data_IF_536923513310
#
_entry.id   IF_536923513310
#
_cell.length_a   1.000
_cell.length_b   1.000
_cell.length_c   1.000
_cell.angle_alpha   90.00
_cell.angle_beta   90.00
_cell.angle_gamma   90.00
#
_symmetry.space_group_name_H-M   'P 1'
#
loop_
_entity.id
_entity.type
_entity.pdbx_description
1 polymer ?
#
# COMPACT_ATOMS: atom_id res chain seq x y z
N UNK A 1 9.54 24.74 -4.97
CA UNK A 1 7.80 25.09 -4.92
C UNK A 1 7.50 25.68 -5.89
N UNK A 2 6.36 25.01 -7.00
CA UNK A 2 5.38 25.47 -7.81
C UNK A 2 5.14 26.86 -7.19
N UNK A 3 5.21 27.54 -8.17
CA UNK A 3 4.29 28.83 -7.72
C UNK A 3 2.94 28.47 -8.11
N UNK A 4 1.91 28.87 -7.35
CA UNK A 4 0.30 29.25 -6.99
C UNK A 4 -0.61 28.63 -8.13
N UNK A 5 0.13 29.44 -9.41
CA UNK A 5 -0.05 29.89 -10.82
C UNK A 5 0.27 28.28 -11.48
N UNK A 6 0.52 27.35 -11.34
CA UNK A 6 0.97 26.31 -11.93
C UNK A 6 -0.21 24.73 -11.68
N UNK A 7 -1.31 25.38 -10.70
CA UNK A 7 -2.28 24.33 -10.59
C UNK A 7 -3.30 24.35 -11.98
N UNK A 8 -4.02 22.75 -11.89
CA UNK A 8 -3.40 21.57 -12.16
C UNK A 8 -1.56 21.46 -12.72
N UNK A 9 -1.25 20.13 -11.87
CA UNK A 9 0.17 20.11 -12.27
C UNK A 9 -0.34 18.61 -13.34
N UNK A 10 0.61 19.13 -14.62
CA UNK A 10 0.78 18.28 -16.04
C UNK A 10 1.36 17.27 -15.45
N UNK A 11 0.66 15.70 -15.35
CA UNK A 11 1.66 14.48 -15.50
C UNK A 11 2.75 14.52 -16.33
N UNK A 12 3.73 14.47 -16.72
CA UNK A 12 4.86 14.38 -17.73
C UNK A 12 4.65 13.12 -18.17
N UNK A 13 4.18 12.01 -17.44
CA UNK A 13 4.19 10.29 -18.16
C UNK A 13 3.14 9.65 -17.27
N UNK A 14 2.28 8.90 -18.14
CA UNK A 14 1.59 7.96 -16.85
C UNK A 14 1.68 7.51 -16.02
N UNK A 15 1.23 6.86 -14.86
CA UNK A 15 1.79 5.86 -13.89
C UNK A 15 0.88 4.73 -14.39
N UNK A 16 1.61 3.64 -14.84
CA UNK A 16 1.09 2.37 -15.45
C UNK A 16 1.16 1.34 -14.31
N UNK A 17 -0.37 0.61 -14.39
CA UNK A 17 -0.57 -0.52 -13.37
C UNK A 17 -0.41 -0.67 -11.95
N UNK A 18 -0.89 0.63 -11.70
CA UNK A 18 -1.55 0.57 -10.17
C UNK A 18 -2.18 -0.18 -9.11
N UNK A 19 -1.63 -0.97 -8.55
CA UNK A 19 -2.27 -2.06 -8.13
C UNK A 19 -2.71 -1.45 -6.28
N UNK A 20 -3.96 -1.96 -6.27
CA UNK A 20 -4.65 -1.76 -5.06
C UNK A 20 -5.22 -3.27 -4.57
N UNK A 21 -4.64 -3.79 -3.21
CA UNK A 21 -5.01 -4.70 -2.81
C UNK A 21 -5.74 -4.44 -1.02
N UNK A 22 -6.66 -5.49 -1.02
CA UNK A 22 -7.32 -5.47 0.20
C UNK A 22 -7.08 -6.91 0.56
N UNK A 23 -7.04 -6.91 1.15
CA UNK A 23 -7.15 -9.16 1.95
C UNK A 23 -8.50 -8.69 3.04
N UNK A 24 -9.31 -9.69 2.50
CA UNK A 24 -10.46 -10.33 3.84
C UNK A 24 -9.63 -11.14 4.91
N UNK A 25 -8.25 -11.53 4.72
CA UNK A 25 -7.62 -11.90 5.90
C UNK A 25 -7.63 -11.14 6.65
N UNK A 26 -8.18 -11.69 7.87
CA UNK A 26 -8.17 -10.81 9.56
C UNK A 26 -9.16 -9.97 9.52
N UNK A 27 -10.61 -10.69 8.84
CA UNK A 27 -12.08 -9.98 8.66
C UNK A 27 -11.75 -8.39 8.87
N UNK A 28 -10.76 -7.62 8.96
CA UNK A 28 -11.02 -6.19 9.25
C UNK A 28 -11.73 -5.60 7.70
N UNK A 29 -11.43 -6.23 6.61
CA UNK A 29 -11.53 -5.16 5.48
C UNK A 29 -12.69 -6.39 4.64
N UNK A 30 -13.54 -5.83 3.48
CA UNK A 30 -13.57 -6.49 2.27
C UNK A 30 -12.46 -6.87 1.69
N UNK A 31 -12.62 -7.58 0.63
CA UNK A 31 -11.83 -8.28 -0.56
C UNK A 31 -12.05 -7.11 -1.55
N UNK A 32 -11.19 -6.74 -2.25
CA UNK A 32 -10.88 -6.28 -3.36
C UNK A 32 -9.65 -6.05 -3.87
N UNK A 33 -9.55 -6.58 -5.53
CA UNK A 33 -7.93 -5.79 -5.83
C UNK A 33 -8.37 -6.01 -7.27
N UNK A 34 -7.59 -4.42 -7.70
CA UNK A 34 -8.18 -3.40 -8.70
C UNK A 34 -6.45 -3.24 -9.12
N UNK A 35 -6.57 -2.71 -10.57
CA UNK A 35 -5.45 -1.99 -11.25
C UNK A 35 -5.66 -0.87 -12.18
N UNK A 36 -4.99 0.07 -11.94
CA UNK A 36 -5.94 1.64 -12.83
C UNK A 36 -4.62 2.10 -13.19
N UNK A 37 -4.80 2.78 -14.20
CA UNK A 37 -3.45 3.86 -14.94
C UNK A 37 -3.90 5.03 -14.96
N UNK A 38 -2.79 5.79 -14.14
CA UNK A 38 -3.16 7.36 -13.87
C UNK A 38 -2.39 8.27 -15.30
N UNK A 39 -3.28 8.77 -16.49
CA UNK A 39 -2.82 9.30 -17.41
C UNK A 39 -2.76 10.62 -17.22
N UNK A 40 -1.67 11.60 -17.82
CA UNK A 40 -2.50 13.07 -18.46
C UNK A 40 -3.40 13.37 -18.83
N UNK A 41 -4.35 14.22 -18.17
CA UNK A 41 -5.50 15.03 -18.65
C UNK A 41 -5.46 15.80 -19.41
N UNK A 42 -5.74 16.36 -20.66
CA UNK A 42 -5.50 17.73 -20.93
C UNK A 42 -6.97 17.98 -21.15
N UNK A 43 -7.15 19.66 -20.57
CA UNK A 43 -8.45 19.83 -19.99
C UNK A 43 -8.65 20.75 -21.75
N UNK A 44 -9.71 20.65 -22.06
CA UNK A 44 -10.39 20.89 -23.54
C UNK A 44 -11.07 22.32 -22.98
N UNK A 45 -10.62 23.56 -22.45
CA UNK A 45 -11.53 24.68 -22.25
C UNK A 45 -11.40 24.96 -20.76
N UNK A 46 -11.88 26.40 -20.45
CA UNK A 46 -12.20 26.80 -19.70
C UNK A 46 -13.32 26.21 -18.90
N UNK A 47 -13.27 25.84 -17.62
CA UNK A 47 -14.58 25.05 -16.82
C UNK A 47 -14.31 23.87 -16.80
N UNK A 48 -13.11 23.11 -17.87
CA UNK A 48 -13.49 21.33 -17.96
C UNK A 48 -13.12 20.88 -16.75
N UNK A 49 -13.23 19.04 -16.72
CA UNK A 49 -12.82 18.75 -15.25
C UNK A 49 -11.69 18.01 -15.85
N UNK A 50 -10.81 18.69 -14.22
CA UNK A 50 -9.50 18.03 -14.70
C UNK A 50 -9.10 16.59 -13.63
N UNK A 51 -10.11 15.97 -13.35
CA UNK A 51 -9.99 14.61 -13.33
C UNK A 51 -11.51 13.98 -14.04
N UNK A 52 -11.12 12.65 -14.42
CA UNK A 52 -12.16 11.93 -14.92
C UNK A 52 -11.42 10.62 -14.61
N UNK A 53 -12.62 9.82 -14.82
CA UNK A 53 -12.64 8.21 -14.70
C UNK A 53 -13.68 7.31 -15.16
N UNK A 54 -12.75 6.43 -15.82
CA UNK A 54 -13.33 5.77 -17.02
C UNK A 54 -13.34 3.37 -15.89
N UNK A 55 -14.46 3.09 -16.21
CA UNK A 55 -13.96 1.31 -16.02
C UNK A 55 -13.71 1.13 -17.19
N UNK A 56 -12.84 0.50 -17.75
CA UNK A 56 -12.93 -0.39 -18.86
C UNK A 56 -12.88 -2.09 -18.68
N UNK A 57 -13.20 -2.23 -17.41
CA UNK A 57 -13.84 -3.24 -16.88
C UNK A 57 -15.51 -3.86 -17.30
N UNK A 58 -15.54 -5.06 -18.24
CA UNK A 58 -16.22 -5.16 -18.49
C UNK A 58 -17.53 -5.72 -17.18
N UNK A 59 -19.08 -4.66 -17.03
CA UNK A 59 -19.92 -5.73 -16.45
C UNK A 59 -20.04 -7.49 -16.11
N UNK A 60 -19.81 -7.96 -17.09
CA UNK A 60 -19.89 -9.05 -16.96
C UNK A 60 -18.71 -9.77 -15.76
N UNK A 61 -17.98 -8.74 -15.44
CA UNK A 61 -16.65 -9.65 -15.11
C UNK A 61 -16.26 -8.68 -13.65
N UNK A 62 -17.16 -7.71 -13.68
CA UNK A 62 -16.90 -6.72 -12.41
C UNK A 62 -18.40 -5.97 -12.51
N UNK A 63 -19.40 -6.39 -11.19
CA UNK A 63 -20.47 -5.33 -10.66
C UNK A 63 -20.54 -3.77 -10.98
N UNK A 64 -21.03 -3.20 -11.66
CA UNK A 64 -20.70 -1.98 -11.91
C UNK A 64 -20.20 -1.08 -10.73
N UNK A 65 -21.42 -1.48 -9.89
CA UNK A 65 -21.15 -0.93 -8.63
C UNK A 65 -20.04 -0.98 -7.72
N UNK A 66 -19.56 -1.71 -7.87
CA UNK A 66 -17.89 -1.77 -7.49
C UNK A 66 -16.43 -1.25 -8.54
N UNK A 67 -17.07 -0.82 -9.42
CA UNK A 67 -16.41 -0.14 -10.70
C UNK A 67 -16.51 0.96 -10.64
N UNK A 68 -17.59 1.32 -10.09
CA UNK A 68 -18.02 3.22 -9.93
C UNK A 68 -17.64 3.40 -8.23
N UNK A 69 -18.13 2.79 -7.12
CA UNK A 69 -17.13 2.78 -5.93
C UNK A 69 -15.50 2.83 -5.76
N UNK A 70 -15.04 2.35 -6.73
CA UNK A 70 -13.60 2.39 -6.68
C UNK A 70 -13.10 3.82 -7.03
N UNK A 71 -14.01 4.03 -9.02
CA UNK A 71 -13.31 5.27 -9.26
C UNK A 71 -13.86 6.75 -8.07
N UNK A 72 -15.01 6.33 -7.51
CA UNK A 72 -15.67 7.50 -6.68
C UNK A 72 -13.97 7.64 -5.20
N UNK A 73 -13.83 6.30 -4.87
CA UNK A 73 -12.67 6.30 -4.03
C UNK A 73 -11.20 7.41 -4.88
N UNK A 74 -11.00 6.90 -5.68
CA UNK A 74 -9.95 7.35 -6.57
C UNK A 74 -10.05 8.86 -6.70
N UNK A 75 -11.13 9.65 -6.78
CA UNK A 75 -11.71 10.89 -7.10
C UNK A 75 -11.31 11.72 -5.57
N UNK A 76 -12.42 10.93 -4.45
CA UNK A 76 -12.67 11.59 -3.43
C UNK A 76 -11.07 11.98 -2.89
N UNK A 77 -10.16 10.73 -3.10
CA UNK A 77 -8.93 11.21 -2.70
C UNK A 77 -7.72 12.25 -3.36
N UNK A 78 -8.12 11.95 -4.80
CA UNK A 78 -7.35 13.40 -5.25
C UNK A 78 -7.96 14.66 -5.15
N UNK A 79 -9.25 14.85 -4.65
CA UNK A 79 -9.89 15.79 -4.13
C UNK A 79 -9.29 16.42 -3.47
N UNK A 80 -9.44 15.16 -2.43
CA UNK A 80 -8.81 16.05 -0.84
C UNK A 80 -7.10 16.45 -0.67
N UNK A 81 -6.41 16.11 -1.62
CA UNK A 81 -5.79 16.89 -2.30
C UNK A 81 -5.20 18.06 -2.88
N UNK A 82 -6.59 18.53 -3.24
CA UNK A 82 -6.87 20.06 -3.67
C UNK A 82 -6.63 21.15 -2.96
N UNK A 83 -5.89 21.96 -3.68
CA UNK A 83 -5.58 23.34 -3.31
C UNK A 83 -6.44 24.43 -3.47
N UNK A 84 -7.20 24.95 -2.76
CA UNK A 84 -8.04 26.13 -2.90
C UNK A 84 -9.16 25.39 -3.93
N UNK A 85 -9.46 24.30 -4.13
CA UNK A 85 -10.27 23.84 -4.53
C UNK A 85 -10.41 23.32 -6.20
N UNK A 86 -8.96 23.44 -6.27
CA UNK A 86 -8.50 23.01 -7.58
C UNK A 86 -7.30 21.69 -7.03
N UNK A 87 -7.97 20.17 -7.74
CA UNK A 87 -6.89 19.28 -7.48
C UNK A 87 -5.57 19.68 -8.09
N UNK A 88 -4.34 18.82 -7.52
CA UNK A 88 -2.68 18.66 -8.10
C UNK A 88 -2.54 18.58 -9.02
N UNK A 89 -3.10 17.68 -9.80
CA UNK A 89 -3.03 17.08 -11.19
C UNK A 89 -4.42 17.01 -11.81
N UNK A 90 -3.65 17.35 -13.06
CA UNK A 90 -5.25 16.71 -14.37
C UNK A 90 -4.98 15.65 -14.70
N UNK A 91 -5.81 14.25 -14.14
CA UNK A 91 -5.43 13.15 -14.66
C UNK A 91 -7.04 12.71 -15.44
N UNK A 92 -6.86 11.01 -15.48
CA UNK A 92 -7.73 10.70 -16.18
C UNK A 92 -7.35 9.42 -15.51
N UNK A 93 -8.31 8.83 -14.59
CA UNK A 93 -7.80 7.40 -13.89
C UNK A 93 -8.81 6.26 -14.83
N UNK A 94 -7.98 4.80 -15.20
CA UNK A 94 -8.64 3.92 -16.34
C UNK A 94 -8.38 2.69 -15.31
N UNK A 95 -9.57 2.03 -14.65
CA UNK A 95 -9.75 1.31 -14.16
C UNK A 95 -9.34 -0.13 -15.53
N UNK A 96 -8.54 -0.79 -15.16
CA UNK A 96 -7.85 -1.88 -16.46
C UNK A 96 -8.67 -3.26 -15.89
N UNK A 97 -8.45 -3.67 -14.66
CA UNK A 97 -8.67 -4.81 -14.22
C UNK A 97 -9.29 -5.26 -12.58
N UNK A 98 -10.19 -5.65 -12.33
CA UNK A 98 -10.35 -5.95 -11.02
C UNK A 98 -10.87 -7.48 -10.49
N UNK A 99 -10.82 -7.68 -9.25
CA UNK A 99 -11.36 -9.09 -9.06
C UNK A 99 -12.12 -8.78 -7.80
N UNK A 100 -13.08 -9.42 -7.40
CA UNK A 100 -13.95 -9.29 -6.31
C UNK A 100 -14.60 -11.10 -5.72
N UNK A 101 -15.21 -11.24 -4.80
CA UNK A 101 -15.68 -12.53 -4.15
C UNK A 101 -17.05 -11.76 -3.56
N UNK A 102 -18.31 -12.85 -3.77
CA UNK A 102 -19.35 -12.65 -3.54
C UNK A 102 -20.09 -12.43 -2.29
N UNK A 103 -19.11 -13.21 -1.16
CA UNK A 103 -19.15 -12.78 0.49
C UNK A 103 -17.98 -11.76 0.96
N UNK A 104 -17.23 -11.46 0.06
CA UNK A 104 -15.90 -10.84 0.93
C UNK A 104 -15.80 -9.63 0.01
N UNK A 105 -16.52 -9.22 -0.51
CA UNK A 105 -16.61 -7.84 -1.54
C UNK A 105 -17.51 -7.19 -1.35
N UNK A 106 -17.16 -5.80 -1.04
CA UNK A 106 -18.40 -4.82 -1.18
C UNK A 106 -17.80 -3.00 -1.79
N UNK A 107 -18.69 -2.48 -2.19
CA UNK A 107 -18.79 -1.32 -2.79
C UNK A 107 -17.56 -0.13 -1.88
N UNK A 108 -17.92 -0.53 -0.56
CA UNK A 108 -17.07 0.58 0.00
C UNK A 108 -15.54 0.00 0.46
N UNK A 109 -15.24 -1.32 0.28
CA UNK A 109 -13.81 -2.27 -0.35
C UNK A 109 -13.65 -1.44 -1.24
N UNK A 110 -14.34 -1.76 -2.46
CA UNK A 110 -13.91 -1.46 -3.84
C UNK A 110 -13.12 0.68 -3.56
N UNK A 111 -14.12 1.27 -3.23
CA UNK A 111 -13.59 2.63 -2.88
C UNK A 111 -12.95 3.06 -1.81
N UNK A 112 -12.06 2.21 -0.94
CA UNK A 112 -11.23 1.83 -0.82
C UNK A 112 -9.72 1.89 -1.21
N UNK A 113 -10.18 0.77 -2.19
CA UNK A 113 -8.98 0.19 -3.36
C UNK A 113 -8.78 1.30 -3.79
N UNK A 114 -10.00 2.19 -4.62
CA UNK A 114 -9.31 3.21 -5.28
C UNK A 114 -8.66 4.75 -4.44
N UNK A 115 -9.18 5.02 -3.19
CA UNK A 115 -8.63 5.76 -2.46
C UNK A 115 -6.80 5.00 -2.19
N UNK A 116 -6.49 3.88 -2.45
CA UNK A 116 -5.39 3.26 -1.93
C UNK A 116 -4.49 3.24 -3.07
N UNK A 117 -4.82 3.42 -4.01
CA UNK A 117 -4.78 2.98 -5.75
C UNK A 117 -4.23 4.90 -5.97
N UNK A 118 -5.08 6.13 -5.70
CA UNK A 118 -4.36 6.84 -5.65
C UNK A 118 -3.15 7.57 -5.24
N UNK A 119 -2.94 6.90 -3.33
CA UNK A 119 -2.32 7.19 -2.61
C UNK A 119 -0.62 6.57 -3.58
N UNK A 120 -0.87 5.67 -3.92
CA UNK A 120 0.55 4.77 -4.56
C UNK A 120 0.53 5.42 -6.16
N UNK A 121 -0.40 6.17 -6.68
CA UNK A 121 0.03 6.53 -7.93
C UNK A 121 0.25 8.13 -7.54
N UNK A 122 -0.04 8.48 -6.56
CA UNK A 122 0.42 10.19 -5.61
C UNK A 122 1.98 9.80 -5.27
N UNK A 123 2.47 8.72 -4.49
CA UNK A 123 3.43 8.65 -4.38
C UNK A 123 5.10 8.08 -5.43
N UNK A 124 4.21 7.24 -6.36
CA UNK A 124 4.59 7.41 -7.76
C UNK A 124 5.31 8.48 -8.41
N UNK A 125 4.28 9.56 -8.53
CA UNK A 125 4.67 11.06 -9.44
C UNK A 125 5.52 11.65 -8.44
N UNK A 126 5.40 11.70 -6.72
CA UNK A 126 6.34 12.84 -6.34
C UNK A 126 7.73 12.11 -6.28
N UNK A 127 7.92 10.63 -5.86
CA UNK A 127 9.25 10.10 -6.32
C UNK A 127 9.90 9.59 -7.28
N UNK A 128 9.24 9.93 -8.71
CA UNK A 128 9.74 9.18 -9.89
C UNK A 128 9.53 7.96 -9.66
N UNK A 129 9.05 6.88 -9.07
CA UNK A 129 9.27 5.58 -9.06
C UNK A 129 8.24 4.77 -9.85
N UNK A 130 8.36 3.20 -10.01
CA UNK A 130 6.98 2.63 -10.73
C UNK A 130 6.16 2.02 -9.49
N UNK A 131 5.06 1.66 -9.75
CA UNK A 131 4.20 1.18 -8.53
C UNK A 131 4.51 -0.06 -7.84
N UNK A 132 4.25 -0.44 -6.82
CA UNK A 132 4.41 -2.01 -6.29
C UNK A 132 3.44 -2.61 -6.41
N UNK A 133 3.91 -3.90 -6.82
CA UNK A 133 2.67 -5.04 -7.21
C UNK A 133 2.17 -5.70 -6.09
N UNK A 134 0.79 -5.97 -6.13
CA UNK A 134 0.06 -7.36 -5.15
C UNK A 134 0.53 -8.26 -5.89
N UNK A 135 0.63 -8.86 -7.42
CA UNK A 135 0.33 -10.04 -7.61
C UNK A 135 1.25 -9.65 -9.02
N UNK A 136 1.79 -11.01 -9.19
CA UNK A 136 2.92 -11.47 -9.86
C UNK A 136 2.21 -10.90 -12.04
N UNK A 137 1.13 -11.49 -12.11
CA UNK A 137 0.02 -11.53 -13.18
C UNK A 137 -0.76 -11.43 -13.11
N UNK A 138 -1.63 -10.12 -13.73
CA UNK A 138 -3.08 -10.42 -14.14
C UNK A 138 -3.44 -11.40 -15.24
N UNK A 139 -4.77 -12.07 -14.62
CA UNK A 139 -4.89 -13.02 -15.62
C UNK A 139 -5.91 -12.60 -17.02
N UNK A 140 -6.18 -11.42 -16.90
CA UNK A 140 -7.05 -10.81 -17.74
C UNK A 140 -6.11 -10.64 -19.50
N UNK A 141 -6.61 -10.63 -20.49
CA UNK A 141 -5.99 -10.49 -21.41
C UNK A 141 -5.85 -8.71 -21.70
N UNK A 142 -6.37 -8.31 -20.98
CA UNK A 142 -6.70 -6.63 -21.25
C UNK A 142 -5.36 -5.95 -20.62
N UNK A 143 -4.43 -6.75 -19.55
CA UNK A 143 -3.52 -5.87 -19.53
C UNK A 143 -2.20 -6.20 -20.47
N UNK A 144 -2.58 -6.79 -21.85
CA UNK A 144 -1.18 -7.48 -22.45
C UNK A 144 -1.00 -6.59 -23.62
N UNK A 145 -1.34 -5.20 -23.71
CA UNK A 145 -2.01 -3.90 -24.51
C UNK A 145 -0.41 -3.16 -24.14
N UNK A 146 -0.30 -3.39 -23.00
CA UNK A 146 1.15 -2.54 -22.45
C UNK A 146 2.32 -3.92 -22.47
N UNK A 147 3.07 -3.88 -22.61
CA UNK A 147 4.52 -4.86 -21.67
C UNK A 147 4.17 -4.33 -20.33
N UNK A 148 3.80 -5.76 -19.49
CA UNK A 148 4.21 -5.64 -18.12
C UNK A 148 5.67 -5.24 -17.61
N UNK A 149 6.17 -4.27 -17.75
CA UNK A 149 7.64 -4.18 -17.67
C UNK A 149 8.63 -5.51 -17.48
N UNK A 150 9.14 -5.99 -17.84
CA UNK A 150 9.74 -7.71 -17.63
C UNK A 150 11.17 -6.69 -16.39
N UNK A 151 10.51 -7.45 -15.83
CA UNK A 151 11.27 -7.52 -14.32
C UNK A 151 12.74 -8.08 -14.44
N UNK A 152 13.45 -7.80 -15.34
CA UNK A 152 14.93 -8.47 -16.00
C UNK A 152 16.11 -7.62 -14.17
N UNK A 153 16.21 -8.78 -13.39
CA UNK A 153 16.72 -8.38 -11.89
C UNK A 153 18.24 -8.27 -11.73
N UNK A 154 19.25 -6.85 -11.83
CA UNK A 154 20.81 -7.24 -11.81
C UNK A 154 20.70 -7.57 -10.12
N UNK A 155 21.54 -8.51 -9.98
CA UNK A 155 21.92 -8.37 -8.04
C UNK A 155 20.86 -9.63 -7.85
N UNK A 156 22.06 -9.71 -6.42
CA UNK A 156 21.11 -10.63 -5.64
C UNK A 156 19.92 -9.79 -4.53
N UNK A 157 19.11 -11.05 -4.86
CA UNK A 157 17.94 -10.45 -4.24
C UNK A 157 17.64 -11.01 -2.89
N UNK A 158 17.12 -10.09 -2.15
CA UNK A 158 17.08 -9.71 -0.67
C UNK A 158 16.37 -11.32 -0.67
N UNK A 159 16.65 -11.92 -0.04
CA UNK A 159 16.42 -13.42 0.45
C UNK A 159 14.69 -13.66 1.57
N UNK A 160 13.42 -13.23 1.30
CA UNK A 160 12.67 -13.24 1.93
C UNK A 160 12.24 -14.32 2.85
N UNK A 161 11.52 -14.40 3.67
CA UNK A 161 11.28 -15.64 4.31
C UNK A 161 10.67 -16.68 3.52
N UNK A 162 11.75 -17.88 3.45
CA UNK A 162 11.36 -18.97 2.97
C UNK A 162 11.13 -19.81 4.56
N UNK A 163 10.77 -19.12 5.34
CA UNK A 163 10.03 -19.87 7.02
C UNK A 163 9.30 -18.76 7.08
N UNK A 164 8.46 -18.76 8.48
CA UNK A 164 7.75 -18.12 9.22
C UNK A 164 8.97 -17.10 9.98
N UNK A 165 8.37 -16.43 10.25
CA UNK A 165 8.91 -14.96 11.54
C UNK A 165 7.87 -15.06 11.67
N UNK A 166 7.86 -15.15 13.48
CA UNK A 166 7.01 -14.93 14.20
C UNK A 166 7.40 -13.84 15.17
N UNK A 167 6.18 -13.45 15.97
CA UNK A 167 6.06 -11.85 16.97
C UNK A 167 7.33 -11.20 17.00
N UNK A 168 7.32 -10.58 15.56
CA UNK A 168 7.95 -9.30 15.19
C UNK A 168 7.34 -8.42 16.02
N UNK A 169 8.48 -7.85 16.95
CA UNK A 169 7.69 -6.92 18.08
C UNK A 169 8.22 -5.35 17.95
N UNK A 170 7.71 -4.83 17.33
CA UNK A 170 8.03 -3.23 17.30
C UNK A 170 7.37 -2.62 18.18
N UNK A 171 8.40 -1.52 18.89
CA UNK A 171 7.84 -0.35 19.97
C UNK A 171 8.43 0.78 19.17
N UNK A 172 7.39 1.65 18.80
CA UNK A 172 8.11 3.23 18.23
C UNK A 172 7.60 4.43 19.63
N UNK A 173 7.85 4.38 20.99
CA UNK A 173 7.51 5.00 22.26
C UNK A 173 8.67 5.96 22.14
N UNK A 174 8.04 7.44 22.46
CA UNK A 174 8.85 8.49 22.99
C UNK A 174 7.89 10.04 23.72
N UNK A 175 8.41 10.08 24.78
CA UNK A 175 7.57 11.21 25.49
C UNK A 175 8.10 12.90 25.18
N UNK A 176 8.27 12.95 23.50
CA UNK A 176 8.82 14.39 23.66
C UNK A 176 7.79 15.24 22.64
N UNK A 177 7.78 16.83 23.17
CA UNK A 177 6.69 17.06 22.90
C UNK A 177 5.91 17.12 21.48
N UNK A 178 6.82 16.58 20.17
CA UNK A 178 5.46 15.69 19.43
C UNK A 178 6.02 14.02 19.41
N UNK A 179 5.24 13.74 20.82
CA UNK A 179 5.31 12.15 20.99
C UNK A 179 5.08 11.51 19.94
N UNK A 180 5.99 10.43 19.82
CA UNK A 180 5.72 9.38 18.60
C UNK A 180 5.34 7.90 19.38
N UNK A 181 3.71 7.06 18.86
CA UNK A 181 3.56 5.83 19.37
C UNK A 181 3.13 5.02 18.76
N UNK A 182 3.58 3.94 18.27
CA UNK A 182 3.08 2.89 17.91
C UNK A 182 3.44 1.52 18.33
N UNK A 183 2.99 0.34 19.10
CA UNK A 183 3.17 -0.88 19.11
C UNK A 183 2.35 -2.04 18.34
N UNK A 184 3.35 -2.97 17.69
CA UNK A 184 2.61 -3.71 16.53
C UNK A 184 3.45 -5.07 16.94
N UNK A 185 2.76 -6.25 17.25
CA UNK A 185 3.40 -7.61 16.64
C UNK A 185 2.79 -8.36 15.56
N UNK A 186 3.83 -8.56 14.95
CA UNK A 186 3.54 -9.19 13.55
C UNK A 186 4.16 -10.63 13.20
N UNK A 187 3.52 -11.52 12.41
CA UNK A 187 3.85 -12.57 11.89
C UNK A 187 4.09 -12.93 10.09
N UNK A 188 5.47 -12.94 10.38
CA UNK A 188 5.70 -12.88 8.36
C UNK A 188 5.76 -14.23 7.55
N UNK A 189 4.86 -15.08 7.24
CA UNK A 189 4.60 -15.83 6.65
C UNK A 189 4.89 -15.91 5.09
N UNK A 190 5.54 -17.43 4.42
CA UNK A 190 5.44 -17.31 3.30
C UNK A 190 3.69 -17.64 2.70
N UNK A 191 3.71 -17.48 1.26
CA UNK A 191 2.42 -17.58 0.47
C UNK A 191 2.89 -18.75 -0.48
N UNK A 192 1.48 -19.32 0.06
CA UNK A 192 1.73 -20.69 -1.32
C UNK A 192 1.94 -19.99 -2.55
N UNK A 193 2.51 -20.87 -3.46
CA UNK A 193 3.62 -20.61 -4.36
C UNK A 193 2.18 -19.99 -6.15
N UNK A 194 1.21 -21.01 -5.85
CA UNK A 194 -0.15 -20.66 -6.53
C UNK A 194 -1.04 -19.68 -5.93
N UNK A 195 -0.74 -18.89 -4.82
CA UNK A 195 -1.62 -18.06 -4.34
C UNK A 195 -2.00 -16.88 -5.56
N UNK A 196 -0.71 -16.68 -6.20
CA UNK A 196 -1.36 -15.49 -7.38
C UNK A 196 -0.56 -14.10 -6.97
N UNK A 197 -0.36 -14.06 -5.34
CA UNK A 197 -0.08 -12.53 -4.29
C UNK A 197 1.70 -12.58 -4.32
N UNK A 198 2.11 -11.83 -4.21
CA UNK A 198 3.23 -11.26 -3.96
C UNK A 198 3.20 -10.91 -2.39
N UNK A 199 2.55 -10.11 -1.80
CA UNK A 199 1.79 -9.41 -0.93
C UNK A 199 0.56 -9.65 -0.17
N UNK A 200 0.59 -10.23 0.74
CA UNK A 200 -0.98 -10.26 1.11
C UNK A 200 -1.01 -9.54 2.85
N UNK A 201 -1.62 -8.69 3.06
CA UNK A 201 -1.96 -8.35 5.18
C UNK A 201 -3.35 -9.00 5.28
N UNK A 202 -3.42 -9.24 6.58
CA UNK A 202 -4.19 -9.95 6.88
C UNK A 202 -3.65 -8.83 8.41
N UNK A 203 -4.92 -8.03 8.96
CA UNK A 203 -5.28 -6.92 9.99
C UNK A 203 -6.19 -8.01 10.82
N UNK A 204 -5.92 -8.71 11.85
CA UNK A 204 -6.43 -9.73 12.91
C UNK A 204 -6.68 -8.65 14.18
N UNK A 205 -6.43 -7.49 14.00
CA UNK A 205 -6.61 -6.34 15.26
C UNK A 205 -7.93 -6.10 14.93
N UNK A 206 -9.13 -5.84 15.89
CA UNK A 206 -10.63 -5.32 15.55
C UNK A 206 -10.60 -3.93 15.94
N UNK A 207 -11.62 -3.57 14.49
CA UNK A 207 -11.41 -1.80 14.51
C UNK A 207 -11.72 -0.83 15.63
N UNK A 208 -12.26 -1.27 16.82
CA UNK A 208 -12.53 -0.84 18.07
C UNK A 208 -11.05 -0.90 18.77
N UNK A 209 -10.46 -1.16 18.40
CA UNK A 209 -8.76 -1.91 18.95
C UNK A 209 -7.80 -0.98 18.45
N UNK A 210 -7.86 -0.90 16.98
CA UNK A 210 -7.11 -0.42 15.99
C UNK A 210 -7.70 0.74 14.94
N UNK A 211 -7.50 1.56 14.67
CA UNK A 211 -8.31 2.75 13.57
C UNK A 211 -7.96 2.08 12.35
N UNK A 212 -8.78 1.85 11.42
CA UNK A 212 -8.07 1.64 10.12
C UNK A 212 -7.34 2.07 8.89
N UNK A 213 -7.21 3.18 9.16
CA UNK A 213 -6.37 4.42 9.24
C UNK A 213 -4.79 3.92 9.25
N UNK A 214 -4.54 3.11 10.83
CA UNK A 214 -3.32 2.84 11.50
C UNK A 214 -3.20 1.63 10.73
N UNK A 215 -3.68 0.66 10.52
CA UNK A 215 -3.28 -0.86 10.12
C UNK A 215 -3.41 -0.68 8.24
N UNK A 216 -3.60 0.41 7.72
CA UNK A 216 -3.51 0.71 6.56
C UNK A 216 -2.21 1.89 6.35
N UNK A 217 -1.65 2.48 6.97
CA UNK A 217 -0.55 3.02 7.13
C UNK A 217 0.67 1.88 7.55
N UNK A 218 0.59 1.46 8.72
CA UNK A 218 1.09 -0.27 8.77
C UNK A 218 1.69 -1.01 7.78
N UNK A 219 0.56 -1.58 7.42
CA UNK A 219 0.54 -2.20 5.83
C UNK A 219 1.44 -1.27 4.70
N UNK A 220 1.31 0.17 4.60
CA UNK A 220 1.85 0.62 3.73
C UNK A 220 3.50 0.72 3.56
N UNK A 221 3.91 0.91 5.54
CA UNK A 221 4.85 0.83 6.03
C UNK A 221 5.76 -0.59 5.52
N UNK A 222 5.14 -1.96 5.67
CA UNK A 222 5.55 -3.00 5.75
C UNK A 222 5.64 -3.40 4.02
N UNK A 223 4.98 -2.79 2.50
CA UNK A 223 4.72 -3.31 1.76
C UNK A 223 5.94 -2.21 0.56
N UNK A 224 6.24 -1.22 1.86
CA UNK A 224 7.44 -0.12 1.12
C UNK A 224 8.76 -0.72 1.28
N UNK A 225 8.97 -1.35 2.35
CA UNK A 225 10.49 -1.99 2.93
C UNK A 225 10.18 -3.48 2.15
N UNK A 226 9.02 -4.10 1.77
CA UNK A 226 9.30 -5.42 1.13
C UNK A 226 9.30 -5.20 -0.43
N UNK A 227 8.69 -4.88 -0.91
CA UNK A 227 8.41 -4.30 -2.53
C UNK A 227 8.89 -3.05 -3.02
N UNK A 228 10.24 -2.80 -2.26
CA UNK A 228 10.45 -1.62 -2.61
C UNK A 228 10.39 -1.17 -4.29
N UNK A 229 9.87 0.41 -4.71
CA UNK A 229 9.72 0.71 -5.98
C UNK A 229 11.07 1.53 -6.46
N UNK A 230 11.23 1.30 -7.46
CA UNK A 230 12.07 1.74 -8.22
C UNK A 230 13.62 1.59 -8.28
N UNK A 231 13.93 0.34 -7.91
CA UNK A 231 14.86 -0.54 -8.66
C UNK A 231 14.66 -2.32 -8.48
N UNK A 232 13.52 -2.82 -9.57
CA UNK A 232 13.37 -4.18 -9.88
C UNK A 232 13.72 -5.25 -9.19
N UNK A 233 13.17 -5.44 -7.71
CA UNK A 233 13.53 -6.09 -6.69
C UNK A 233 11.59 -6.37 -6.15
N UNK A 234 11.17 -6.90 -6.92
CA UNK A 234 10.21 -7.98 -6.31
C UNK A 234 10.44 -9.32 -5.37
N UNK A 235 9.75 -8.93 -4.08
CA UNK A 235 10.23 -10.14 -3.23
C UNK A 235 10.60 -11.77 -4.07
N UNK A 236 11.43 -12.37 -3.46
CA UNK A 236 11.71 -13.88 -4.68
C UNK A 236 10.75 -14.63 -4.00
N UNK A 237 10.14 -14.50 -2.80
CA UNK A 237 8.95 -15.27 -2.60
C UNK A 237 7.31 -14.24 -1.58
N UNK A 238 6.40 -14.35 -2.05
CA UNK A 238 5.34 -13.74 -2.15
C UNK A 238 5.26 -14.21 -0.49
N UNK A 239 4.69 -13.34 0.35
CA UNK A 239 4.13 -13.52 2.02
C UNK A 239 3.16 -12.61 2.60
N UNK A 240 2.29 -13.28 3.65
CA UNK A 240 1.57 -12.75 3.84
C UNK A 240 2.81 -12.28 5.24
N UNK A 241 1.47 -10.78 5.99
CA UNK A 241 1.69 -10.17 7.27
C UNK A 241 0.87 -10.61 8.16
N UNK A 242 0.81 -10.66 9.19
CA UNK A 242 -0.48 -11.03 10.07
C UNK A 242 -0.50 -9.95 11.48
N UNK A 243 -1.04 -8.71 11.15
CA UNK A 243 -1.29 -7.96 12.31
C UNK A 243 -1.98 -8.58 13.91
N UNK A 244 -1.59 -8.87 14.50
CA UNK A 244 -1.99 -9.60 15.66
C UNK A 244 -1.98 -8.57 16.92
N UNK A 245 -1.50 -8.03 16.99
CA UNK A 245 -1.48 -7.03 18.61
C UNK A 245 -0.94 -5.47 18.00
N UNK A 246 -1.93 -4.52 18.23
CA UNK A 246 -1.45 -3.54 17.79
C UNK A 246 -1.90 -2.93 19.06
N UNK A 247 -1.05 -1.12 19.52
CA UNK A 247 -2.07 -0.16 20.44
C UNK A 247 -0.97 1.07 19.58
N UNK A 248 -1.95 2.37 20.36
CA UNK A 248 -1.75 3.52 19.66
C UNK A 248 -2.49 4.23 20.70
N UNK A 249 -2.35 5.69 20.80
CA UNK A 249 -2.43 6.60 21.57
C UNK A 249 -3.12 8.06 21.15
N UNK A 250 -4.05 8.47 21.05
CA UNK A 250 -5.19 9.78 20.88
C UNK A 250 -3.60 10.39 20.08
N UNK A 251 -3.13 11.16 20.97
CA UNK A 251 -2.06 12.35 20.65
C UNK A 251 -1.32 11.99 19.98
N UNK A 252 -0.44 10.94 20.49
CA UNK A 252 1.14 10.49 19.64
C UNK A 252 0.90 9.75 19.12
N UNK A 253 0.10 8.89 18.24
CA UNK A 253 -0.19 8.11 17.42
C UNK A 253 -0.49 8.89 16.07
N UNK A 254 -0.51 8.52 14.89
CA UNK A 254 -0.42 8.92 13.63
C UNK A 254 -0.21 7.92 12.46
N UNK A 255 -0.26 7.88 11.10
CA UNK A 255 -0.46 7.36 10.20
C UNK A 255 1.31 7.20 9.75
N UNK A 256 1.94 8.09 9.87
CA UNK A 256 3.19 8.41 9.65
C UNK A 256 4.68 7.53 10.88
N UNK A 257 3.48 7.55 12.00
CA UNK A 257 4.24 6.71 12.79
C UNK A 257 3.39 5.08 12.77
N UNK A 258 3.01 4.73 12.22
CA UNK A 258 2.24 3.48 12.03
C UNK A 258 3.14 2.95 10.64
N UNK A 259 3.29 3.68 9.77
CA UNK A 259 4.08 3.30 8.79
C UNK A 259 5.82 3.52 8.59
N UNK A 260 5.94 4.02 10.11
CA UNK A 260 7.51 4.01 10.25
C UNK A 260 7.66 2.72 11.29
N UNK A 261 6.35 1.88 12.25
CA UNK A 261 6.29 0.84 12.84
C UNK A 261 6.23 -0.35 11.38
N UNK A 262 5.33 -0.49 10.68
CA UNK A 262 5.27 -1.51 9.49
C UNK A 262 7.05 -1.61 8.80
N UNK A 263 7.68 -0.26 8.44
CA UNK A 263 9.04 -0.58 7.68
C UNK A 263 10.12 -1.54 8.43
N UNK A 264 9.59 -0.59 9.60
CA UNK A 264 10.69 -1.49 11.33
C UNK A 264 10.75 -2.79 11.25
N UNK A 265 9.40 -3.58 11.44
CA UNK A 265 8.86 -4.87 11.50
C UNK A 265 9.31 -5.37 10.01
N UNK A 266 9.17 -4.93 9.16
CA UNK A 266 9.82 -5.64 7.79
C UNK A 266 11.27 -5.68 7.45
N UNK A 267 12.35 -4.72 8.06
CA UNK A 267 12.90 -4.78 7.97
C UNK A 267 13.81 -5.86 8.69
N UNK A 268 13.30 -5.84 10.16
CA UNK A 268 13.31 -7.04 10.82
C UNK A 268 13.50 -8.37 11.00
N UNK A 269 12.48 -8.48 10.19
CA UNK A 269 11.79 -9.58 9.56
C UNK A 269 12.72 -10.16 8.46
N UNK A 270 13.27 -9.40 7.41
CA UNK A 270 14.37 -9.75 6.44
C UNK A 270 15.53 -10.00 7.13
N UNK A 271 15.96 -9.28 8.25
CA UNK A 271 16.91 -9.29 8.98
C UNK A 271 17.16 -10.93 9.72
N UNK A 272 15.96 -11.47 9.96
CA UNK A 272 15.74 -13.09 10.53
C UNK A 272 16.30 -13.68 9.62
N UNK A 273 15.46 -13.84 8.55
CA UNK A 273 15.86 -14.30 7.62
C UNK A 273 17.08 -14.70 6.98
N UNK A 274 17.49 -13.21 6.75
CA UNK A 274 19.35 -13.65 6.06
C UNK A 274 20.21 -14.12 7.19
N UNK A 275 19.96 -13.77 8.38
CA UNK A 275 20.63 -14.59 9.77
C UNK A 275 20.18 -15.70 10.43
N UNK A 276 19.09 -16.27 9.90
CA UNK A 276 18.52 -17.33 10.68
C UNK A 276 18.31 -17.28 11.86
N UNK A 277 18.18 -16.60 12.39
CA UNK A 277 17.93 -16.09 14.17
C UNK A 277 16.06 -15.56 14.46
N UNK A 278 15.98 -15.68 15.59
CA UNK A 278 15.09 -15.47 16.43
C UNK A 278 14.67 -13.45 16.24
N UNK A 279 13.36 -12.82 16.15
CA UNK A 279 13.31 -11.54 16.14
C UNK A 279 13.64 -11.18 17.74
N UNK A 280 14.34 -9.75 16.94
CA UNK A 280 14.47 -8.75 18.29
C UNK A 280 13.19 -8.06 18.49
N UNK A 281 13.71 -7.59 19.92
CA UNK A 281 12.23 -6.41 20.19
C UNK A 281 12.82 -5.24 19.15
N UNK A 282 11.68 -4.54 18.22
CA UNK A 282 12.80 -3.12 17.51
C UNK A 282 11.70 -1.78 18.72
N UNK A 283 12.93 -1.59 19.58
CA UNK A 283 12.75 -0.37 20.15
C UNK A 283 13.51 0.97 19.01
N UNK A 284 13.26 2.06 19.64
CA UNK A 284 13.54 3.47 19.35
C UNK A 284 15.25 3.58 19.10
N UNK A 285 15.58 2.97 20.19
CA UNK A 285 16.98 2.92 20.80
C UNK A 285 17.99 1.36 20.72
N UNK A 286 19.02 1.11 20.54
CA UNK A 286 19.77 0.06 20.70
C UNK A 286 19.25 0.00 22.41
N UNK A 287 19.48 -1.16 23.08
CA UNK A 287 18.75 -1.05 24.50
C UNK A 287 20.12 -0.53 25.22
N UNK A 288 20.64 0.42 26.27
CA UNK A 288 21.32 0.68 27.04
C UNK A 288 22.31 -0.58 27.52
N UNK A 289 23.72 -0.67 27.46
CA UNK A 289 24.18 -1.96 27.79
C UNK A 289 23.58 -1.53 29.72
N UNK A 290 23.02 -2.25 30.30
CA UNK A 290 22.55 -2.52 31.68
C UNK A 290 23.92 -2.47 32.57
N UNK A 291 24.49 -1.36 32.73
CA UNK A 291 25.46 -1.38 33.69
C UNK A 291 25.27 -2.32 34.71
N UNK A 292 26.79 -3.04 35.89
CA UNK A 292 26.88 -3.60 36.25
C UNK A 292 25.59 -3.53 37.77
N UNK A 293 25.14 -4.52 38.17
CA UNK A 293 23.91 -4.48 39.12
C UNK A 293 25.53 -4.51 40.15
N UNK A 294 25.21 -3.24 41.13
CA UNK A 294 26.00 -3.08 42.31
C UNK A 294 25.31 -4.22 43.55
#
# INVERSE_FOLDING_TARGET
>A
MPRVRDYPLRLKQPVRDVQAFLSSAGGLRPYALASADFEPLVPEGEGSDVLAFVNEVPAAELPPEFGAAFGEGVLAELRAWSFNGVPPYAVRVRLRDARWREDESTAAGFAWAGRRAAREAGHCIHEGVLPRPYVTRWPSARTATHPVPEYDVPGPRPSVPGRTVRDVHVRLVTSAACGVFAIATTDFEPLPADSGLLFEFAAEVPEDRLPREFADAFEHGVHHTLCASGTRRVPTAAFRVRLHDAKWHEVDSNEVVFAKAGRRAAAEALRCCAEGGAPRPVDPWPAHPRGPRV
#
